data_IF_007377413182
#
_entry.id   IF_007377413182
#
_cell.length_a   1.000
_cell.length_b   1.000
_cell.length_c   1.000
_cell.angle_alpha   90.00
_cell.angle_beta   90.00
_cell.angle_gamma   90.00
#
_symmetry.space_group_name_H-M   'P 1'
#
loop_
_entity.id
_entity.type
_entity.pdbx_description
1 polymer ?
#
# COMPACT_ATOMS: atom_id res chain seq x y z
N UNK A 1 17.76 -10.56 -9.34
CA UNK A 1 17.92 -9.90 -8.58
C UNK A 1 16.89 -10.30 -7.62
N UNK A 2 16.41 -10.05 -6.46
CA UNK A 2 15.85 -10.89 -5.73
C UNK A 2 14.04 -10.02 -5.84
N UNK A 3 13.07 -10.08 -6.26
CA UNK A 3 11.97 -9.19 -6.15
C UNK A 3 11.94 -8.04 -5.22
N UNK A 4 12.08 -8.41 -4.05
CA UNK A 4 12.26 -7.42 -2.52
C UNK A 4 12.93 -6.00 -3.18
N UNK A 5 14.18 -6.58 -3.38
CA UNK A 5 15.26 -5.50 -3.86
C UNK A 5 14.83 -4.04 -5.22
N UNK A 6 14.09 -4.88 -6.04
CA UNK A 6 13.74 -4.10 -7.32
C UNK A 6 12.51 -3.30 -6.81
N UNK A 7 11.58 -3.83 -6.02
CA UNK A 7 10.66 -3.19 -5.30
C UNK A 7 12.09 -1.61 -4.42
N UNK A 8 12.25 -1.73 -3.55
CA UNK A 8 13.05 -1.14 -2.91
C UNK A 8 13.98 -0.15 -3.67
N UNK A 9 14.04 -0.54 -4.46
CA UNK A 9 14.75 0.30 -6.16
C UNK A 9 13.74 1.40 -6.46
N UNK A 10 12.64 0.62 -6.61
CA UNK A 10 11.65 1.66 -6.87
C UNK A 10 11.11 3.12 -6.14
N UNK A 11 11.46 2.41 -4.97
CA UNK A 11 11.12 3.16 -3.77
C UNK A 11 11.93 4.62 -3.85
N UNK A 12 13.02 4.04 -4.39
CA UNK A 12 14.15 5.05 -3.94
C UNK A 12 14.41 6.08 -4.99
N UNK A 13 14.26 5.48 -6.30
CA UNK A 13 13.95 5.98 -7.59
C UNK A 13 12.63 7.25 -7.42
N UNK A 14 11.93 6.64 -6.52
CA UNK A 14 10.23 7.64 -6.28
C UNK A 14 10.42 8.87 -5.15
N UNK A 15 11.69 8.64 -4.74
CA UNK A 15 12.03 9.59 -3.28
C UNK A 15 10.72 9.31 -2.37
N UNK A 16 9.82 8.01 -1.96
CA UNK A 16 9.13 7.51 -0.96
C UNK A 16 10.08 7.53 -0.21
N UNK A 17 9.39 7.54 1.14
CA UNK A 17 10.26 7.08 2.66
C UNK A 17 9.55 6.04 3.01
N UNK A 18 10.54 4.86 3.47
CA UNK A 18 10.51 3.55 3.90
C UNK A 18 10.30 4.27 5.52
N UNK A 19 9.12 3.79 6.28
CA UNK A 19 9.12 4.34 7.21
C UNK A 19 9.37 2.62 8.40
N UNK A 20 9.08 1.48 7.67
CA UNK A 20 9.62 0.45 8.58
C UNK A 20 9.74 -0.76 7.63
N UNK A 21 11.07 -1.48 7.58
CA UNK A 21 11.27 -2.56 6.59
C UNK A 21 11.41 -4.26 7.38
N UNK A 22 11.15 -5.30 6.82
CA UNK A 22 11.17 -6.16 7.50
C UNK A 22 11.88 -7.53 5.87
N UNK A 23 12.82 -7.56 6.25
CA UNK A 23 13.31 -8.75 5.40
C UNK A 23 13.27 -9.96 5.32
N UNK A 24 13.07 -10.55 6.44
CA UNK A 24 12.37 -11.83 6.43
C UNK A 24 11.02 -11.98 6.06
N UNK A 25 10.09 -10.95 6.11
CA UNK A 25 8.69 -11.37 5.73
C UNK A 25 8.99 -10.49 3.86
N UNK A 26 9.75 -10.23 3.71
CA UNK A 26 9.97 -9.37 2.49
C UNK A 26 8.46 -8.05 2.06
N UNK A 27 8.97 -7.32 2.98
CA UNK A 27 7.87 -6.74 3.40
C UNK A 27 8.31 -5.06 4.12
N UNK A 28 7.79 -4.02 3.34
CA UNK A 28 7.95 -2.74 3.82
C UNK A 28 6.73 -1.63 4.19
N UNK A 29 6.87 -0.82 4.70
CA UNK A 29 5.88 0.06 5.39
C UNK A 29 6.43 1.77 4.55
N UNK A 30 5.66 2.14 3.45
CA UNK A 30 6.06 3.31 3.08
C UNK A 30 5.22 4.31 3.80
N UNK A 31 5.64 5.71 3.63
CA UNK A 31 5.23 7.09 3.48
C UNK A 31 5.15 7.85 2.31
N UNK A 32 4.03 8.46 1.69
CA UNK A 32 4.31 9.68 1.14
C UNK A 32 2.69 10.75 1.10
N UNK A 33 3.03 11.12 2.21
CA UNK A 33 1.86 12.09 2.54
C UNK A 33 1.17 13.16 1.55
N UNK A 34 2.02 13.52 0.81
CA UNK A 34 2.55 14.77 -0.26
C UNK A 34 1.03 13.74 -1.46
N UNK A 35 1.23 12.98 -1.64
CA UNK A 35 0.62 12.27 -2.93
C UNK A 35 -0.46 11.20 -2.03
N UNK A 36 -1.09 11.19 -0.35
CA UNK A 36 -2.00 10.55 0.10
C UNK A 36 -1.49 9.30 0.47
N UNK A 37 -0.45 8.83 0.60
CA UNK A 37 0.00 7.72 1.08
C UNK A 37 0.54 7.31 2.64
N UNK A 38 -0.15 6.76 3.14
CA UNK A 38 -0.10 7.11 4.79
C UNK A 38 -0.06 5.60 5.31
N UNK A 39 1.22 5.16 5.74
CA UNK A 39 1.56 3.39 6.14
C UNK A 39 0.72 2.76 5.38
N UNK A 40 1.50 2.82 4.02
CA UNK A 40 0.91 1.64 2.99
C UNK A 40 2.04 0.91 3.16
N UNK A 41 1.49 -0.37 3.44
CA UNK A 41 1.92 -2.12 3.72
C UNK A 41 2.36 -2.22 2.46
N UNK A 42 3.39 -2.75 1.85
CA UNK A 42 4.02 -3.17 0.64
C UNK A 42 5.15 -4.52 0.71
N UNK A 43 4.21 -5.70 0.42
CA UNK A 43 4.52 -6.81 0.71
C UNK A 43 4.54 -8.05 -0.67
N UNK A 44 5.98 -8.55 -0.37
CA UNK A 44 6.66 -9.47 -1.71
C UNK A 44 6.17 -11.09 -1.42
N UNK A 45 5.14 -11.32 -1.67
CA UNK A 45 4.62 -12.62 -1.45
C UNK A 45 4.62 -12.70 -3.07
N UNK A 46 5.69 -13.90 -3.55
CA UNK A 46 5.63 -15.02 -4.79
C UNK A 46 4.60 -15.74 -4.97
N UNK A 47 3.86 -15.52 -6.56
CA UNK A 47 4.39 -14.68 -7.21
C UNK A 47 3.58 -13.26 -7.34
N UNK A 48 3.12 -12.66 -6.50
CA UNK A 48 2.04 -11.24 -6.54
C UNK A 48 3.37 -10.44 -5.57
N UNK A 49 2.41 -8.77 -5.88
CA UNK A 49 3.05 -7.83 -4.70
C UNK A 49 1.70 -7.08 -3.98
N UNK A 50 1.54 -6.97 -2.80
CA UNK A 50 0.24 -6.78 -2.23
C UNK A 50 0.89 -5.35 -1.85
N UNK A 51 0.01 -4.28 -2.19
CA UNK A 51 0.01 -3.03 -1.47
C UNK A 51 -1.39 -2.71 -1.34
N UNK A 52 -1.35 -2.19 0.29
CA UNK A 52 -2.22 -2.33 0.95
C UNK A 52 -2.21 -1.20 1.92
N UNK A 53 -3.03 -0.34 2.11
CA UNK A 53 -3.44 0.86 3.22
C UNK A 53 -4.52 0.84 4.03
N UNK A 54 -4.90 1.22 5.00
CA UNK A 54 -5.99 1.49 5.54
C UNK A 54 -6.59 2.74 5.37
N UNK A 55 -7.95 3.08 4.58
CA UNK A 55 -8.11 4.45 4.21
C UNK A 55 -9.03 4.66 5.10
N UNK A 56 -10.20 4.17 5.51
CA UNK A 56 -10.76 4.78 6.65
C UNK A 56 -11.61 3.25 7.35
N UNK A 57 -12.16 3.59 8.56
CA UNK A 57 -12.88 2.85 9.10
C UNK A 57 -13.96 3.24 8.69
N UNK A 58 -14.38 1.43 9.01
CA UNK A 58 -15.93 1.17 8.44
C UNK A 58 -17.50 2.11 9.27
N UNK A 59 -18.10 2.77 9.03
CA UNK A 59 -19.07 3.35 10.06
C UNK A 59 -19.91 3.00 10.72
N UNK A 60 -20.68 2.54 11.53
CA UNK A 60 -21.64 1.21 11.77
C UNK A 60 -22.54 1.73 11.45
N UNK A 61 -22.98 2.51 10.83
CA UNK A 61 -24.17 2.84 10.12
C UNK A 61 -23.48 3.25 8.46
N UNK A 62 -22.97 2.03 7.50
CA UNK A 62 -22.47 2.62 6.39
C UNK A 62 -23.50 2.64 5.56
N UNK A 63 -24.95 3.27 5.21
CA UNK A 63 -25.71 4.02 4.24
C UNK A 63 -25.49 3.38 2.69
N UNK A 64 -25.12 4.22 1.53
CA UNK A 64 -24.65 3.97 0.60
C UNK A 64 -23.09 3.66 0.23
N UNK A 65 -22.08 3.50 1.51
CA UNK A 65 -20.52 3.26 1.58
C UNK A 65 -20.53 2.55 0.53
N UNK A 66 -20.63 1.16 0.75
CA UNK A 66 -20.26 0.04 -0.29
C UNK A 66 -20.70 0.70 -1.64
N UNK A 67 -21.75 0.62 -1.66
CA UNK A 67 -22.45 1.16 -3.03
C UNK A 67 -21.46 1.84 -3.85
N UNK A 68 -21.08 3.32 -2.78
CA UNK A 68 -19.96 4.08 -3.84
C UNK A 68 -18.80 3.94 -3.58
N UNK A 69 -18.18 3.25 -3.29
CA UNK A 69 -16.82 2.72 -3.09
C UNK A 69 -16.58 1.35 -4.25
N UNK A 70 -17.92 0.49 -4.70
CA UNK A 70 -17.97 -0.32 -6.05
C UNK A 70 -17.93 0.84 -7.37
N UNK A 71 -18.79 2.05 -7.11
CA UNK A 71 -18.90 3.12 -8.42
C UNK A 71 -17.16 3.22 -8.62
N UNK A 72 -16.91 3.62 -7.86
CA UNK A 72 -15.63 4.29 -7.69
C UNK A 72 -14.53 3.31 -8.53
N UNK A 73 -14.72 2.08 -7.81
CA UNK A 73 -13.78 1.21 -8.56
C UNK A 73 -13.85 0.82 -10.38
N UNK A 74 -15.31 1.41 -10.75
CA UNK A 74 -15.87 1.59 -12.28
C UNK A 74 -15.61 2.73 -12.97
N UNK A 75 -15.63 3.73 -12.18
CA UNK A 75 -14.64 5.02 -12.87
C UNK A 75 -13.63 5.37 -13.47
#
# INVERSE_FOLDING_TARGET
MKKFELVKDYLTELDISISHEDEAEEMVVIQDPENGIQNMVIDCEDPIVVLEQLIMAVPAQPGDLFKRLLQMNRT
#
